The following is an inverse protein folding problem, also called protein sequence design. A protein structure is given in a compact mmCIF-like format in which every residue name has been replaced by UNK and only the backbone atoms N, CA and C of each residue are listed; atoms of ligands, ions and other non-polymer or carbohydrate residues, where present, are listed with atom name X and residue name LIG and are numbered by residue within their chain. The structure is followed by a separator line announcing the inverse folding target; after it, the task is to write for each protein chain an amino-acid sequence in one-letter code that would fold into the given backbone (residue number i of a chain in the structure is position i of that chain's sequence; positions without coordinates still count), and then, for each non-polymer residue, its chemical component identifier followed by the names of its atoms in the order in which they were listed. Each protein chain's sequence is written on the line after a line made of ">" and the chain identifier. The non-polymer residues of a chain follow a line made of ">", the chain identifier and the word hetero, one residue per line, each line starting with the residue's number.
data_IF_607967268970
#
_entry.id   IF_607967268970
#
_cell.length_a   1.000
_cell.length_b   1.000
_cell.length_c   1.000
_cell.angle_alpha   90.00
_cell.angle_beta   90.00
_cell.angle_gamma   90.00
#
_symmetry.space_group_name_H-M   'P 1'
#
loop_
_entity.id
_entity.type
_entity.pdbx_description
1 polymer ?
#
# COMPACT_ATOMS: atom_id res chain seq x y z
N UNK A 1 -24.23 -8.81 20.01
CA UNK A 1 -23.41 -8.31 19.05
C UNK A 1 -23.40 -8.48 17.92
N UNK A 2 -23.49 -7.68 17.19
CA UNK A 2 -23.73 -8.07 15.98
C UNK A 2 -22.23 -8.24 14.86
N UNK A 3 -22.05 -9.17 14.29
CA UNK A 3 -20.87 -8.95 13.52
C UNK A 3 -20.25 -8.05 12.81
N UNK A 4 -19.72 -6.92 13.01
CA UNK A 4 -19.14 -5.66 12.11
C UNK A 4 -18.90 -6.47 10.63
N UNK A 5 -19.70 -6.86 9.35
CA UNK A 5 -19.36 -7.10 8.34
C UNK A 5 -18.72 -6.27 7.72
N UNK A 6 -17.53 -6.32 6.51
CA UNK A 6 -16.01 -5.88 6.16
C UNK A 6 -16.60 -4.64 5.78
N UNK A 7 -16.39 -3.31 6.28
CA UNK A 7 -17.23 -2.22 5.28
C UNK A 7 -16.07 -2.27 4.06
N UNK A 8 -17.28 -1.52 3.08
CA UNK A 8 -16.59 -1.99 1.38
C UNK A 8 -15.69 -0.54 1.86
N UNK A 9 -14.76 -1.20 1.11
CA UNK A 9 -13.10 -0.84 0.71
C UNK A 9 -13.65 0.97 0.10
N UNK A 10 -14.94 1.30 -0.35
CA UNK A 10 -14.42 2.74 -0.66
C UNK A 10 -15.15 3.34 0.01
N UNK A 11 -15.85 3.07 1.50
CA UNK A 11 -16.38 3.82 2.48
C UNK A 11 -14.88 3.70 3.30
N UNK A 12 -14.06 3.27 3.66
CA UNK A 12 -12.40 3.05 3.83
C UNK A 12 -11.92 4.58 3.00
N UNK A 13 -12.14 4.28 1.69
CA UNK A 13 -10.98 4.95 0.99
C UNK A 13 -11.86 7.07 0.43
N UNK A 14 -13.29 6.88 0.79
CA UNK A 14 -13.68 7.91 1.46
C UNK A 14 -13.19 9.14 2.54
N UNK A 15 -13.11 7.83 3.63
CA UNK A 15 -12.91 8.35 4.33
C UNK A 15 -11.33 8.60 5.02
N UNK A 16 -10.05 8.53 3.92
CA UNK A 16 -8.81 8.68 4.14
C UNK A 16 -8.74 10.13 3.39
N UNK A 17 -7.96 11.09 4.74
CA UNK A 17 -7.37 12.32 3.86
C UNK A 17 -6.66 12.23 2.78
N UNK A 18 -6.76 13.16 1.64
CA UNK A 18 -5.88 13.05 0.94
C UNK A 18 -5.35 14.22 0.73
N UNK A 19 -4.02 13.72 0.42
CA UNK A 19 -2.84 14.95 0.52
C UNK A 19 -2.76 15.21 -1.54
N UNK A 20 -2.13 16.12 -1.11
CA UNK A 20 -1.35 16.41 -2.92
C UNK A 20 -0.53 15.89 -3.41
N UNK A 21 -0.52 15.11 -4.24
CA UNK A 21 0.31 13.82 -5.18
C UNK A 21 1.83 14.54 -5.53
N UNK A 22 1.62 15.57 -5.75
CA UNK A 22 2.86 16.21 -6.10
C UNK A 22 3.50 16.44 -5.04
N UNK A 23 3.26 17.19 -3.85
CA UNK A 23 3.71 17.12 -2.90
C UNK A 23 4.55 15.95 -2.05
N UNK A 24 3.98 14.89 -2.01
CA UNK A 24 3.96 13.60 -2.06
C UNK A 24 5.39 13.19 -2.58
N UNK A 25 5.07 13.00 -4.28
CA UNK A 25 6.21 13.10 -4.95
C UNK A 25 7.46 13.87 -4.89
N UNK A 26 7.32 14.91 -4.37
CA UNK A 26 8.18 15.83 -4.57
C UNK A 26 9.73 15.47 -3.18
N UNK A 27 8.79 15.29 -1.56
CA UNK A 27 9.04 14.99 -0.66
C UNK A 27 10.19 13.13 -0.75
N UNK A 28 9.21 12.48 -1.86
CA UNK A 28 10.02 11.00 -2.54
C UNK A 28 11.00 11.51 -2.85
N UNK A 29 11.32 12.02 -4.02
CA UNK A 29 12.42 12.01 -4.75
C UNK A 29 13.41 13.40 -3.75
N UNK A 30 13.04 14.37 -2.81
CA UNK A 30 14.59 14.57 -2.15
C UNK A 30 14.58 13.70 -0.94
N UNK A 31 14.13 12.60 -0.98
CA UNK A 31 14.38 11.73 0.59
C UNK A 31 15.50 10.96 -0.91
N UNK A 32 15.21 10.40 -1.90
CA UNK A 32 15.60 9.63 -2.58
C UNK A 32 17.01 10.30 -2.82
N UNK A 33 17.03 11.42 -3.46
CA UNK A 33 18.38 12.68 -4.10
C UNK A 33 19.49 12.30 -2.85
N UNK A 34 18.71 12.60 -1.59
CA UNK A 34 19.73 12.03 -0.39
C UNK A 34 20.14 11.38 -0.17
N UNK A 35 19.57 10.27 0.11
CA UNK A 35 19.84 8.89 0.39
C UNK A 35 21.37 8.73 -1.18
N UNK A 36 21.05 9.16 -2.15
CA UNK A 36 22.28 9.29 -3.44
C UNK A 36 23.14 9.81 -3.11
N UNK A 37 23.09 10.58 -2.42
CA UNK A 37 24.62 11.71 -1.85
C UNK A 37 24.96 10.93 -1.05
N UNK A 38 24.43 10.72 0.21
CA UNK A 38 24.69 9.91 1.23
C UNK A 38 25.43 8.40 1.05
N UNK A 39 25.45 7.51 -0.06
CA UNK A 39 25.59 6.54 0.04
C UNK A 39 25.69 6.22 -1.68
N UNK A 40 27.04 5.81 -1.98
CA UNK A 40 27.66 5.67 -3.09
C UNK A 40 27.15 4.26 -3.92
N UNK A 41 26.61 3.43 -3.13
CA UNK A 41 25.89 2.24 -3.95
C UNK A 41 24.56 2.23 -3.94
N UNK A 42 24.23 2.47 -4.75
CA UNK A 42 22.28 1.82 -5.73
C UNK A 42 21.82 0.96 -4.60
N UNK A 43 22.49 -0.38 -4.44
CA UNK A 43 22.12 -1.28 -4.12
C UNK A 43 22.00 -0.86 -2.14
N UNK A 44 22.69 -0.67 -1.86
CA UNK A 44 22.76 0.21 -0.29
C UNK A 44 21.43 0.96 -0.04
N UNK A 45 21.79 1.94 -0.98
CA UNK A 45 20.02 2.99 -1.12
C UNK A 45 18.86 1.90 -1.43
N UNK A 46 18.72 0.96 -2.09
CA UNK A 46 17.66 -0.05 -2.19
C UNK A 46 17.33 -0.30 -0.59
N UNK A 47 18.18 -1.28 -0.29
CA UNK A 47 18.22 -1.73 1.42
C UNK A 47 17.54 -0.64 1.93
N UNK A 48 18.24 0.59 2.45
CA UNK A 48 17.62 1.97 3.26
C UNK A 48 16.20 1.76 2.60
N UNK A 49 15.50 2.09 1.59
CA UNK A 49 14.70 2.60 0.81
C UNK A 49 13.60 1.45 1.46
N UNK A 50 13.77 -0.04 0.88
CA UNK A 50 12.78 -0.97 1.78
C UNK A 50 13.04 -1.09 3.17
N UNK A 51 14.00 -0.87 3.93
CA UNK A 51 13.45 -0.74 5.33
C UNK A 51 13.15 0.58 5.99
N UNK A 52 13.04 1.51 5.55
CA UNK A 52 12.33 2.75 5.43
C UNK A 52 11.05 2.43 5.44
N UNK A 53 10.54 1.99 4.14
CA UNK A 53 9.28 1.43 3.54
C UNK A 53 8.31 0.24 4.86
N UNK A 54 8.98 -0.73 5.21
CA UNK A 54 8.93 -1.69 5.67
C UNK A 54 8.63 -0.93 7.45
N UNK A 55 9.61 -0.06 8.06
CA UNK A 55 8.96 0.53 9.14
C UNK A 55 7.56 1.68 8.80
N UNK A 56 7.42 2.30 7.64
CA UNK A 56 6.31 3.14 7.23
C UNK A 56 5.46 1.86 7.38
N UNK A 57 5.12 1.06 6.61
CA UNK A 57 4.22 -0.28 6.39
C UNK A 57 3.95 -0.31 7.82
N UNK A 58 4.48 -0.81 8.72
CA UNK A 58 3.68 -1.76 10.49
C UNK A 58 3.20 -0.59 10.84
N UNK A 59 3.49 0.80 11.27
CA UNK A 59 2.76 2.23 11.43
C UNK A 59 1.46 2.08 10.93
N UNK A 60 1.24 2.41 9.67
CA UNK A 60 0.34 2.56 8.77
C UNK A 60 -0.91 1.42 8.49
N UNK A 61 -0.15 0.14 9.01
CA UNK A 61 -1.20 -0.92 9.22
C UNK A 61 -1.76 -1.10 10.16
N UNK A 62 -1.20 -0.41 11.54
CA UNK A 62 -1.71 -0.21 13.08
C UNK A 62 -2.57 0.56 12.72
N UNK A 63 -2.57 1.50 12.07
CA UNK A 63 -3.58 2.97 12.14
C UNK A 63 -4.84 2.76 11.27
N UNK A 64 -4.43 1.64 9.53
CA UNK A 64 -5.30 1.57 9.31
C UNK A 64 -6.60 0.67 10.01
N UNK A 65 -5.78 -0.61 10.96
CA UNK A 65 -6.68 -1.63 11.60
C UNK A 65 -7.48 -0.98 12.85
N UNK A 66 -6.95 0.20 12.87
CA UNK A 66 -7.94 0.84 14.14
C UNK A 66 -8.64 1.62 14.00
N UNK A 67 -8.43 2.50 12.64
CA UNK A 67 -9.23 3.79 11.95
C UNK A 67 -10.67 3.13 11.23
N UNK A 68 -10.30 2.11 10.67
CA UNK A 68 -11.34 1.13 10.02
C UNK A 68 -12.00 -0.02 10.47
N UNK A 69 -11.94 -0.82 11.50
CA UNK A 69 -12.24 -1.82 12.27
C UNK A 69 -12.30 -3.08 11.41
N UNK A 70 -11.27 -2.68 10.87
CA UNK A 70 -11.18 -4.16 9.94
C UNK A 70 -10.86 -5.11 10.32
N UNK A 71 -11.15 -6.66 10.89
CA UNK A 71 -10.30 -7.32 11.74
C UNK A 71 -9.19 -7.98 10.71
N UNK A 72 -8.00 -8.32 11.40
CA UNK A 72 -6.96 -9.15 11.01
C UNK A 72 -7.37 -10.26 9.68
N UNK A 73 -6.95 -9.89 8.90
CA UNK A 73 -6.66 -10.55 7.56
C UNK A 73 -6.36 -11.93 8.24
N UNK A 74 -7.03 -13.74 7.89
CA UNK A 74 -6.01 -14.62 8.08
C UNK A 74 -5.93 -15.09 7.64
N UNK A 75 -6.66 -15.50 6.11
CA UNK A 75 -5.80 -15.75 4.44
C UNK A 75 -4.96 -14.71 3.38
N UNK A 76 -3.74 -15.31 3.51
CA UNK A 76 -3.08 -13.97 2.05
C UNK A 76 -3.83 -13.83 1.36
N UNK A 77 -4.49 -14.65 0.60
CA UNK A 77 -5.83 -13.85 -0.47
C UNK A 77 -6.30 -13.36 -0.25
N UNK A 78 -7.31 -13.14 1.16
CA UNK A 78 -8.23 -11.50 1.83
C UNK A 78 -7.21 -10.77 1.80
N UNK A 79 -5.92 -10.85 2.18
CA UNK A 79 -4.90 -9.61 2.96
C UNK A 79 -4.98 -9.20 0.93
N UNK A 80 -4.88 -9.90 0.18
CA UNK A 80 -4.66 -9.23 -1.39
C UNK A 80 -5.37 -8.56 -1.78
N UNK A 81 -6.36 -9.17 -1.59
CA UNK A 81 -8.13 -8.59 -2.14
C UNK A 81 -8.28 -7.32 -1.15
N UNK A 82 -8.11 -7.09 -0.27
CA UNK A 82 -7.92 -6.11 0.61
C UNK A 82 -6.77 -5.05 0.18
N UNK A 83 -6.39 -5.08 -0.12
CA UNK A 83 -5.25 -3.79 -0.61
C UNK A 83 -5.91 -3.98 -2.05
N UNK A 84 -5.83 -4.78 -2.28
CA UNK A 84 -6.66 -4.34 -4.34
C UNK A 84 -8.02 -3.53 -3.97
N UNK A 85 -8.49 -3.73 -3.49
CA UNK A 85 -9.57 -2.64 -3.26
C UNK A 85 -9.40 -1.44 -2.60
N UNK A 86 -8.24 -1.23 -1.99
CA UNK A 86 -8.23 -0.01 -1.37
C UNK A 86 -7.75 1.16 -2.43
N UNK A 87 -6.49 0.52 -3.63
CA UNK A 87 -5.69 0.73 -4.45
C UNK A 87 -6.23 1.00 -5.69
N UNK A 88 -7.92 0.35 -5.88
CA UNK A 88 -8.98 1.02 -6.41
C UNK A 88 -9.13 2.08 -7.05
N UNK A 89 -8.16 3.47 -7.08
CA UNK A 89 -8.40 4.65 -7.28
C UNK A 89 -9.19 4.44 -9.02
N UNK A 90 -10.25 5.55 -8.98
CA UNK A 90 -11.14 5.52 -10.05
C UNK A 90 -9.84 6.02 -11.41
N UNK A 91 -9.29 6.87 -11.03
CA UNK A 91 -8.27 7.12 -12.34
C UNK A 91 -7.42 6.33 -12.39
N UNK A 92 -6.98 5.29 -11.32
CA UNK A 92 -5.65 4.30 -11.74
C UNK A 92 -6.03 3.03 -12.62
N UNK A 93 -7.53 2.72 -12.74
CA UNK A 93 -8.02 1.92 -13.19
C UNK A 93 -7.39 0.59 -14.42
N UNK A 94 -6.35 1.54 -15.28
CA UNK A 94 -5.71 0.82 -16.29
C UNK A 94 -4.15 0.02 -15.56
N UNK A 95 -3.73 0.21 -14.37
CA UNK A 95 -2.63 -0.05 -13.76
C UNK A 95 -2.33 -1.17 -13.25
N UNK A 96 -3.61 -0.94 -12.12
CA UNK A 96 -3.77 -2.34 -11.03
C UNK A 96 -4.47 -3.34 -11.29
N UNK A 97 -5.14 -3.60 -12.79
CA UNK A 97 -5.90 -4.58 -13.20
C UNK A 97 -5.04 -5.21 -14.00
N UNK A 98 -3.85 -4.99 -14.36
CA UNK A 98 -3.01 -5.92 -14.98
C UNK A 98 -2.01 -7.11 -13.83
N UNK A 99 -2.00 -6.39 -12.66
CA UNK A 99 -1.29 -7.06 -11.69
C UNK A 99 -1.98 -8.15 -11.02
N UNK A 100 -3.15 -7.95 -10.66
CA UNK A 100 -3.75 -9.05 -9.89
C UNK A 100 -4.09 -9.72 -10.87
N UNK A 101 -3.94 -9.98 -12.17
CA UNK A 101 -4.07 -11.43 -12.81
C UNK A 101 -2.35 -11.80 -12.48
N UNK A 102 -1.34 -11.71 -12.66
CA UNK A 102 -0.43 -12.21 -12.44
C UNK A 102 0.02 -12.77 -10.72
N UNK A 103 -0.98 -12.67 -10.16
CA UNK A 103 -0.71 -12.67 -8.79
C UNK A 103 -1.70 -14.41 -8.56
N UNK A 104 -2.24 -15.09 -9.63
CA UNK A 104 -2.77 -16.54 -9.89
C UNK A 104 -1.51 -17.32 -9.99
N UNK A 105 -0.97 -17.87 -8.78
CA UNK A 105 0.01 -19.28 -9.27
C UNK A 105 -0.47 -20.10 -10.17
N UNK A 106 -1.53 -20.51 -10.15
CA UNK A 106 -1.97 -21.55 -10.60
C UNK A 106 -2.44 -21.27 -12.49
N UNK A 107 -2.13 -19.85 -12.69
CA UNK A 107 -2.39 -19.90 -14.07
C UNK A 107 -1.27 -19.54 -15.12
N UNK A 108 0.06 -20.46 -14.69
CA UNK A 108 0.81 -20.83 -15.45
C UNK A 108 1.70 -22.04 -15.30
N UNK A 109 0.93 -23.23 -15.45
CA UNK A 109 1.14 -24.89 -15.26
C UNK A 109 0.55 -24.96 -17.14
#
# INVERSE_FOLDING_TARGET
>A
MAPVGPRSGDAIFSSIDRMNAELFMLTYGAIVRQLLTDLEDVEEVNKQLDQMGYNIGIRLIDEFLAKYGVSRCVDFKETAEMIAKLDYDESHRGIYRLRIKRCNPSENA
#
